data_IF_818115609489
#
_entry.id   IF_818115609489
#
_cell.length_a   1.000
_cell.length_b   1.000
_cell.length_c   1.000
_cell.angle_alpha   90.00
_cell.angle_beta   90.00
_cell.angle_gamma   90.00
#
_symmetry.space_group_name_H-M   'P 1'
#
loop_
_entity.id
_entity.type
_entity.pdbx_description
1 polymer ?
#
# COMPACT_ATOMS: atom_id res chain seq x y z
N UNK A 1 34.99 -3.49 39.35
CA UNK A 1 34.47 -2.45 38.97
C UNK A 1 34.37 -2.00 37.82
N UNK A 2 33.43 -2.30 37.02
CA UNK A 2 32.91 -1.76 35.98
C UNK A 2 31.54 -1.01 36.11
N UNK A 3 31.74 0.35 36.45
CA UNK A 3 30.75 1.31 36.87
C UNK A 3 31.29 2.75 36.75
N UNK A 4 32.42 2.20 36.17
CA UNK A 4 33.15 3.67 35.55
C UNK A 4 32.11 4.73 34.59
N UNK A 5 31.68 5.74 35.34
CA UNK A 5 31.15 6.87 34.61
C UNK A 5 30.48 7.14 33.53
N UNK A 6 29.56 6.24 33.50
CA UNK A 6 28.08 6.60 32.59
C UNK A 6 27.77 8.43 33.08
N UNK A 7 28.27 9.33 32.02
CA UNK A 7 27.36 10.33 32.69
C UNK A 7 25.89 10.69 32.23
N UNK A 8 25.41 10.97 33.12
CA UNK A 8 23.99 11.69 33.33
C UNK A 8 23.59 11.95 32.00
N UNK A 9 24.04 12.31 31.31
CA UNK A 9 24.26 12.68 29.80
C UNK A 9 23.78 11.62 28.94
N UNK A 10 24.64 10.71 29.13
CA UNK A 10 24.64 9.18 28.50
C UNK A 10 23.59 8.11 28.61
N UNK A 11 22.83 8.27 30.23
CA UNK A 11 21.79 8.02 30.28
C UNK A 11 20.44 8.67 29.67
N UNK A 12 20.29 9.62 29.68
CA UNK A 12 19.38 10.63 29.23
C UNK A 12 19.45 10.18 27.72
N UNK A 13 20.33 10.24 26.98
CA UNK A 13 20.88 9.92 25.47
C UNK A 13 20.45 8.55 25.15
N UNK A 14 20.43 7.34 26.36
CA UNK A 14 20.12 6.15 26.13
C UNK A 14 18.46 5.82 26.11
N UNK A 15 17.95 6.39 26.94
CA UNK A 15 16.83 6.39 27.53
C UNK A 15 15.83 7.03 25.93
N UNK A 16 16.01 8.63 25.19
CA UNK A 16 15.83 9.02 24.38
C UNK A 16 15.85 7.94 22.91
N UNK A 17 16.88 7.15 22.75
CA UNK A 17 17.36 6.24 21.48
C UNK A 17 15.97 4.84 21.95
N UNK A 18 15.68 4.92 23.10
CA UNK A 18 14.88 3.56 23.48
C UNK A 18 13.28 3.87 23.33
N UNK A 19 13.28 5.20 23.41
CA UNK A 19 11.77 5.96 23.08
C UNK A 19 11.89 5.90 21.77
N UNK A 20 12.54 6.76 20.98
CA UNK A 20 12.44 6.79 19.24
C UNK A 20 12.29 5.16 18.94
N UNK A 21 12.90 4.56 19.23
CA UNK A 21 13.00 2.67 18.76
C UNK A 21 11.72 2.67 19.34
N UNK A 22 11.35 2.60 20.07
CA UNK A 22 9.48 1.91 20.19
C UNK A 22 8.67 3.05 19.58
N UNK A 23 8.55 3.88 19.42
CA UNK A 23 7.65 4.99 18.49
C UNK A 23 7.88 4.49 17.32
N UNK A 24 9.07 4.09 16.53
CA UNK A 24 9.64 3.85 15.11
C UNK A 24 8.69 2.17 15.12
N UNK A 25 8.79 1.48 16.24
CA UNK A 25 8.01 0.08 15.92
C UNK A 25 6.88 0.15 16.04
N UNK A 26 5.86 1.05 16.60
CA UNK A 26 4.60 1.77 16.75
C UNK A 26 4.02 2.05 15.52
N UNK A 27 5.04 2.49 14.80
CA UNK A 27 4.26 3.37 13.63
C UNK A 27 4.65 2.67 12.70
N UNK A 28 6.02 1.57 12.07
CA UNK A 28 5.66 0.58 11.17
C UNK A 28 4.44 -0.89 11.62
N UNK A 29 4.23 -0.93 12.86
CA UNK A 29 3.33 -1.51 13.27
C UNK A 29 2.01 -1.29 12.98
N UNK A 30 1.56 0.30 12.37
CA UNK A 30 0.11 0.99 12.17
C UNK A 30 0.50 0.99 10.75
N UNK A 31 1.27 1.38 10.57
CA UNK A 31 1.18 1.32 8.58
C UNK A 31 1.04 -0.45 8.40
N UNK A 32 1.59 -0.85 8.84
CA UNK A 32 1.32 -2.33 8.25
C UNK A 32 -0.38 -3.06 9.02
N UNK A 33 -1.09 -2.53 9.98
CA UNK A 33 -2.24 -2.85 9.85
C UNK A 33 -3.16 -2.53 9.22
N UNK A 34 -2.85 -1.13 8.54
CA UNK A 34 -3.51 -0.31 7.74
C UNK A 34 -3.29 -0.60 6.19
N UNK A 35 -1.91 -1.22 5.61
CA UNK A 35 -1.85 -1.58 4.54
C UNK A 35 -2.92 -3.06 4.62
N UNK A 36 -2.67 -4.36 5.81
CA UNK A 36 -3.36 -5.77 5.68
C UNK A 36 -4.85 -5.48 5.67
N UNK A 37 -5.97 -4.11 6.57
CA UNK A 37 -7.27 -3.68 6.76
C UNK A 37 -7.69 -3.52 5.25
N UNK A 38 -6.50 -2.54 4.06
CA UNK A 38 -6.69 -2.10 3.07
C UNK A 38 -6.66 -2.98 1.91
N UNK A 39 -5.90 -4.35 2.09
CA UNK A 39 -5.75 -5.32 1.47
C UNK A 39 -7.16 -6.42 1.24
N UNK A 40 -7.27 -6.43 2.88
CA UNK A 40 -8.56 -7.14 2.71
C UNK A 40 -9.88 -6.63 2.57
N UNK A 41 -9.97 -5.34 2.28
CA UNK A 41 -11.19 -5.08 1.75
C UNK A 41 -11.06 -4.82 0.12
N UNK A 42 -10.11 -4.81 -0.61
CA UNK A 42 -9.78 -5.10 -2.09
C UNK A 42 -10.21 -6.99 -2.44
N UNK A 43 -9.43 -7.59 -1.59
CA UNK A 43 -9.23 -8.94 -1.72
C UNK A 43 -11.03 -9.34 -2.02
N UNK A 44 -11.69 -8.83 -1.65
CA UNK A 44 -13.52 -9.17 -1.52
C UNK A 44 -13.68 -8.82 -2.88
N UNK A 45 -13.46 -8.26 -3.89
CA UNK A 45 -13.58 -8.10 -5.04
C UNK A 45 -13.41 -9.39 -6.27
N UNK A 46 -12.30 -9.91 -5.41
CA UNK A 46 -11.99 -10.89 -6.22
C UNK A 46 -12.78 -12.23 -6.27
N UNK A 47 -13.66 -12.35 -5.32
CA UNK A 47 -14.66 -13.44 -4.83
C UNK A 47 -15.87 -12.78 -5.70
N UNK A 48 -16.41 -11.48 -5.98
CA UNK A 48 -17.22 -11.70 -6.88
C UNK A 48 -17.06 -11.55 -8.59
N UNK A 49 -15.58 -11.32 -8.73
CA UNK A 49 -15.31 -11.46 -9.90
C UNK A 49 -14.98 -13.13 -10.56
N UNK A 50 -15.37 -14.09 -9.30
CA UNK A 50 -15.25 -15.30 -9.62
C UNK A 50 -16.91 -16.01 -9.59
N UNK A 51 -17.61 -15.14 -8.69
CA UNK A 51 -19.14 -15.70 -8.17
C UNK A 51 -19.77 -16.53 -9.40
N UNK A 52 -19.92 -15.88 -10.39
CA UNK A 52 -20.88 -16.43 -11.43
C UNK A 52 -20.58 -17.82 -12.09
N UNK A 53 -19.07 -17.77 -12.05
CA UNK A 53 -18.59 -18.62 -12.69
C UNK A 53 -18.07 -20.34 -12.23
N UNK A 54 -18.42 -19.78 -10.99
CA UNK A 54 -17.87 -21.24 -9.75
C UNK A 54 -19.23 -22.01 -9.58
N UNK A 55 -20.19 -20.76 -9.57
CA UNK A 55 -21.71 -21.20 -9.26
C UNK A 55 -22.70 -21.95 -10.55
N UNK A 56 -22.32 -21.69 -11.74
CA UNK A 56 -22.44 -21.90 -12.89
C UNK A 56 -21.90 -23.18 -13.37
N UNK A 57 -20.71 -23.43 -12.68
CA UNK A 57 -19.59 -24.88 -13.04
C UNK A 57 -19.19 -24.93 -14.39
N UNK A 58 -18.88 -23.19 -15.12
CA UNK A 58 -18.25 -22.70 -15.85
C UNK A 58 -16.93 -23.25 -15.71
N UNK A 59 -16.24 -23.70 -14.78
CA UNK A 59 -14.78 -23.91 -14.53
C UNK A 59 -15.17 -24.88 -13.42
N UNK A 60 -14.57 -26.25 -13.56
CA UNK A 60 -14.49 -26.99 -12.40
C UNK A 60 -13.22 -27.72 -12.33
N UNK A 61 -11.99 -27.31 -12.37
CA UNK A 61 -10.95 -27.52 -12.43
C UNK A 61 -9.60 -26.51 -11.90
N UNK A 62 -8.91 -26.95 -10.24
CA UNK A 62 -8.06 -25.40 -10.16
C UNK A 62 -7.35 -24.78 -10.87
N UNK A 63 -7.34 -25.83 -11.78
CA UNK A 63 -5.98 -24.77 -13.08
C UNK A 63 -6.88 -23.98 -13.92
N UNK A 64 -7.72 -24.33 -14.10
CA UNK A 64 -8.49 -23.45 -14.95
C UNK A 64 -8.92 -22.41 -14.12
N UNK A 65 -9.57 -22.53 -12.89
CA UNK A 65 -9.94 -21.29 -12.06
C UNK A 65 -9.05 -20.28 -12.07
N UNK A 66 -7.21 -20.95 -11.60
CA UNK A 66 -6.30 -20.09 -11.37
C UNK A 66 -6.09 -19.67 -12.52
N UNK A 67 -6.12 -19.99 -13.66
CA UNK A 67 -5.94 -19.08 -15.14
C UNK A 67 -7.05 -18.35 -15.67
N UNK A 68 -8.46 -18.43 -14.99
CA UNK A 68 -9.51 -17.25 -15.56
C UNK A 68 -9.08 -16.30 -14.56
N UNK A 69 -8.80 -16.49 -13.17
CA UNK A 69 -8.50 -15.72 -12.07
C UNK A 69 -7.77 -14.70 -11.66
N UNK A 70 -6.01 -15.32 -12.69
CA UNK A 70 -5.47 -14.53 -12.70
C UNK A 70 -5.84 -13.53 -14.17
N UNK A 71 -6.49 -13.58 -15.17
CA UNK A 71 -6.85 -12.48 -15.89
C UNK A 71 -7.69 -11.94 -15.82
N UNK A 72 -8.63 -12.32 -15.21
CA UNK A 72 -9.93 -11.48 -14.82
C UNK A 72 -9.02 -10.42 -13.78
N UNK A 73 -8.14 -10.73 -12.68
CA UNK A 73 -7.33 -10.27 -11.76
C UNK A 73 -6.40 -8.88 -12.70
N UNK A 74 -6.00 -9.32 -13.50
CA UNK A 74 -4.73 -8.52 -14.68
C UNK A 74 -5.85 -7.63 -15.30
N UNK A 75 -7.02 -7.71 -15.84
CA UNK A 75 -7.28 -6.70 -16.13
C UNK A 75 -8.27 -5.50 -15.12
N UNK A 76 -8.75 -6.36 -14.42
CA UNK A 76 -9.23 -5.50 -13.37
C UNK A 76 -8.06 -4.38 -12.84
N UNK A 77 -6.90 -4.97 -12.56
CA UNK A 77 -5.84 -3.87 -12.37
C UNK A 77 -5.55 -2.60 -13.51
N UNK A 78 -5.24 -3.31 -14.67
CA UNK A 78 -5.42 -2.16 -15.79
C UNK A 78 -6.48 -1.10 -15.82
N UNK A 79 -7.73 -1.76 -15.35
CA UNK A 79 -8.42 -0.33 -15.37
C UNK A 79 -8.10 0.21 -14.07
N UNK A 80 -8.16 -0.24 -12.78
CA UNK A 80 -7.92 0.21 -11.86
C UNK A 80 -6.76 1.06 -12.11
N UNK A 81 -5.57 0.86 -12.64
CA UNK A 81 -4.47 2.07 -13.37
C UNK A 81 -4.57 2.89 -14.25
N UNK A 82 -5.50 2.82 -14.93
CA UNK A 82 -6.06 3.94 -16.02
C UNK A 82 -5.58 5.26 -15.45
N UNK A 83 -6.56 4.74 -13.91
CA UNK A 83 -6.79 6.76 -13.06
C UNK A 83 -5.55 7.23 -12.73
N UNK A 84 -4.76 6.72 -12.15
CA UNK A 84 -3.42 7.33 -12.09
C UNK A 84 -2.58 7.59 -13.21
N UNK A 85 -2.43 6.65 -14.28
CA UNK A 85 -1.74 6.90 -15.32
C UNK A 85 -2.38 8.07 -15.75
N UNK A 86 -3.78 8.68 -15.76
CA UNK A 86 -4.15 9.59 -16.44
C UNK A 86 -3.75 10.88 -15.70
N UNK A 87 -3.56 10.76 -14.52
CA UNK A 87 -3.53 11.85 -13.91
C UNK A 87 -1.56 12.25 -13.66
N UNK A 88 -1.09 10.77 -14.37
CA UNK A 88 0.19 11.32 -13.99
C UNK A 88 0.50 12.36 -15.53
N UNK A 89 -0.01 11.64 -16.52
CA UNK A 89 -0.25 12.22 -17.42
C UNK A 89 -0.44 13.85 -17.66
N UNK A 90 -1.49 14.11 -17.14
CA UNK A 90 -1.89 15.42 -17.19
C UNK A 90 -0.39 16.24 -16.19
N UNK A 91 -0.12 16.31 -15.05
CA UNK A 91 1.28 16.23 -14.77
C UNK A 91 2.00 16.40 -15.48
N UNK A 92 2.35 15.34 -16.87
CA UNK A 92 3.55 15.65 -17.37
C UNK A 92 2.96 16.41 -18.61
N UNK A 93 1.75 16.42 -18.76
CA UNK A 93 1.19 18.11 -19.62
C UNK A 93 1.58 19.34 -19.18
N UNK A 94 1.22 19.32 -18.02
CA UNK A 94 1.44 20.77 -17.65
C UNK A 94 3.03 20.84 -17.13
N UNK A 95 3.91 19.95 -16.82
CA UNK A 95 5.11 19.80 -16.70
C UNK A 95 5.79 20.85 -17.79
N UNK A 96 5.15 20.21 -19.06
CA UNK A 96 5.89 20.60 -20.48
C UNK A 96 5.41 21.50 -20.57
N UNK A 97 4.16 22.25 -20.57
CA UNK A 97 3.71 23.73 -21.06
C UNK A 97 4.24 24.73 -20.48
N UNK A 98 4.42 24.63 -18.87
CA UNK A 98 5.11 24.93 -17.78
C UNK A 98 6.71 25.70 -18.55
N UNK A 99 7.61 24.36 -18.41
CA UNK A 99 8.81 24.35 -18.98
C UNK A 99 8.77 24.98 -20.38
N UNK A 100 8.04 25.00 -20.95
CA UNK A 100 8.15 25.83 -22.64
C UNK A 100 7.99 27.08 -22.48
N UNK A 101 6.74 27.55 -21.33
CA UNK A 101 6.43 28.75 -20.94
C UNK A 101 7.82 29.65 -20.08
N UNK A 102 8.44 29.06 -19.41
CA UNK A 102 9.56 29.77 -18.18
C UNK A 102 10.92 29.48 -18.81
N UNK A 103 11.10 28.68 -19.75
CA UNK A 103 12.40 28.03 -19.80
C UNK A 103 13.27 27.26 -18.57
N UNK A 104 12.50 27.52 -18.22
CA UNK A 104 13.18 26.56 -16.20
C UNK A 104 13.23 24.48 -16.66
N UNK A 105 13.64 24.05 -17.70
CA UNK A 105 13.94 22.71 -17.61
C UNK A 105 15.02 21.72 -16.23
N UNK A 106 15.41 22.42 -15.93
CA UNK A 106 16.38 22.27 -14.78
C UNK A 106 16.09 22.51 -13.26
N UNK A 107 15.28 23.16 -13.61
CA UNK A 107 14.66 23.14 -12.13
C UNK A 107 13.92 21.81 -11.14
N UNK A 108 14.00 21.30 -10.01
CA UNK A 108 13.67 20.00 -9.17
C UNK A 108 12.11 20.46 -8.55
N UNK A 109 11.31 20.37 -9.52
CA UNK A 109 9.68 20.68 -9.01
C UNK A 109 9.75 19.90 -7.50
N UNK A 110 10.69 18.98 -7.04
CA UNK A 110 10.05 18.16 -5.46
C UNK A 110 11.12 19.13 -4.25
N UNK A 111 12.05 19.65 -4.99
CA UNK A 111 12.76 21.10 -4.60
C UNK A 111 11.86 21.84 -3.96
N UNK A 112 11.61 22.40 -5.13
CA UNK A 112 10.33 24.06 -5.08
C UNK A 112 8.79 23.79 -4.18
N UNK A 113 8.51 22.22 -4.53
CA UNK A 113 7.23 21.77 -3.64
C UNK A 113 7.73 21.67 -2.15
N UNK A 114 8.97 21.66 -1.89
CA UNK A 114 9.69 21.68 -0.68
C UNK A 114 9.39 22.87 0.30
N UNK A 115 9.52 23.66 -0.42
CA UNK A 115 9.33 24.97 -0.20
C UNK A 115 8.49 25.39 0.67
N UNK A 116 7.03 25.10 0.81
CA UNK A 116 5.93 25.09 1.32
C UNK A 116 5.86 24.35 2.64
N UNK A 117 6.74 23.40 3.20
CA UNK A 117 7.09 22.81 4.33
C UNK A 117 8.37 23.67 5.03
N UNK A 118 8.39 23.37 6.21
CA UNK A 118 9.15 23.26 7.23
C UNK A 118 10.68 21.99 7.01
N UNK A 119 11.66 23.04 6.87
CA UNK A 119 13.07 22.25 6.30
C UNK A 119 13.22 22.33 7.44
N UNK A 120 14.12 21.33 8.35
CA UNK A 120 15.66 21.36 9.11
C UNK A 120 16.74 20.79 8.53
N UNK A 121 17.29 21.57 8.71
CA UNK A 121 19.24 20.93 8.73
C UNK A 121 19.76 20.40 9.76
N UNK A 122 19.43 19.07 9.11
CA UNK A 122 20.15 17.69 9.68
C UNK A 122 21.83 17.90 9.75
N UNK A 123 22.61 19.10 8.93
CA UNK A 123 23.62 19.09 8.91
C UNK A 123 24.25 19.97 9.84
N UNK A 124 23.65 20.85 10.68
CA UNK A 124 24.08 21.73 11.95
C UNK A 124 24.28 20.62 12.46
N UNK A 125 25.76 22.02 12.96
CA UNK A 125 26.57 21.47 14.51
C UNK A 125 25.77 21.47 15.56
N UNK A 126 26.24 20.24 15.70
CA UNK A 126 25.43 19.58 17.41
C UNK A 126 24.15 18.67 16.99
N UNK A 127 23.74 18.86 16.06
CA UNK A 127 22.39 17.47 15.65
C UNK A 127 22.96 16.16 15.68
N UNK A 128 24.17 16.23 15.39
CA UNK A 128 24.97 14.52 15.22
C UNK A 128 26.09 14.34 16.80
N UNK A 129 25.84 13.73 17.42
CA UNK A 129 27.10 13.26 18.03
C UNK A 129 27.52 11.69 18.03
N UNK A 130 28.51 11.64 18.38
CA UNK A 130 29.22 9.79 18.47
C UNK A 130 29.12 9.41 19.95
N UNK A 131 28.34 8.93 20.20
CA UNK A 131 28.15 8.28 21.39
C UNK A 131 28.60 6.71 21.44
N UNK A 132 29.07 5.59 21.97
CA UNK A 132 29.70 4.11 21.72
C UNK A 132 29.69 3.92 20.29
N UNK A 133 30.82 4.97 19.47
CA UNK A 133 30.71 4.55 17.87
C UNK A 133 29.76 4.82 17.25
N UNK A 134 28.54 4.87 17.25
CA UNK A 134 27.62 5.16 16.76
C UNK A 134 27.05 6.63 16.59
N UNK A 135 26.68 6.76 15.62
CA UNK A 135 26.15 8.58 15.07
C UNK A 135 24.70 8.39 15.80
N UNK A 136 24.47 9.79 16.95
CA UNK A 136 23.05 9.45 17.69
C UNK A 136 22.57 11.05 17.23
N UNK A 137 21.18 10.81 17.61
CA UNK A 137 20.78 12.24 17.69
C UNK A 137 20.72 12.75 18.94
N UNK A 138 22.17 14.10 19.11
CA UNK A 138 22.21 14.99 20.15
C UNK A 138 21.06 15.90 20.01
N UNK A 139 20.52 16.63 19.41
CA UNK A 139 20.11 17.59 19.51
C UNK A 139 18.77 17.61 18.11
N UNK A 140 17.86 18.33 18.59
CA UNK A 140 16.62 18.64 17.41
C UNK A 140 17.49 19.72 16.62
N UNK A 141 17.41 19.10 14.85
CA UNK A 141 17.92 20.27 13.99
C UNK A 141 17.07 21.64 14.05
N UNK A 142 17.80 22.32 13.68
CA UNK A 142 17.83 24.01 13.52
C UNK A 142 16.60 23.78 12.37
N UNK A 143 15.70 24.81 12.58
CA UNK A 143 15.01 25.19 11.39
C UNK A 143 15.79 25.89 10.04
N UNK A 144 16.16 24.88 8.66
CA UNK A 144 16.88 25.74 7.75
C UNK A 144 15.93 26.45 6.96
N UNK A 145 14.25 26.41 6.74
CA UNK A 145 13.64 26.97 5.66
C UNK A 145 12.33 27.02 6.36
N UNK A 146 11.89 28.58 6.49
CA UNK A 146 10.45 28.46 6.97
C UNK A 146 9.39 28.58 5.78
N UNK A 147 8.07 27.95 5.56
CA UNK A 147 7.11 27.42 4.48
C UNK A 147 6.89 29.16 4.36
N UNK A 148 7.17 28.83 2.99
CA UNK A 148 7.03 30.41 2.10
C UNK A 148 6.37 29.63 0.64
N UNK A 149 5.49 30.83 -0.02
CA UNK A 149 4.49 30.05 -0.77
C UNK A 149 5.27 31.17 -2.16
N UNK A 150 6.40 30.66 -3.12
CA UNK A 150 6.56 31.85 -3.83
C UNK A 150 5.72 31.18 -5.51
N UNK A 151 5.27 32.51 -5.92
CA UNK A 151 3.88 32.51 -6.90
C UNK A 151 4.98 32.16 -8.58
N UNK A 152 5.66 31.89 -8.31
CA UNK A 152 6.81 31.32 -9.93
C UNK A 152 6.73 29.91 -9.59
N UNK A 153 6.81 29.08 -8.63
CA UNK A 153 6.64 28.09 -8.49
C UNK A 153 5.44 27.55 -8.65
N UNK A 154 4.42 27.99 -9.10
CA UNK A 154 3.11 27.44 -8.57
C UNK A 154 2.78 26.10 -9.77
N UNK A 155 3.24 26.43 -10.80
CA UNK A 155 3.08 24.94 -11.64
C UNK A 155 4.09 23.80 -11.09
N UNK A 156 4.83 23.97 -10.65
CA UNK A 156 5.83 22.98 -10.06
C UNK A 156 4.77 22.38 -8.36
N UNK A 157 4.12 23.12 -7.90
CA UNK A 157 3.08 23.06 -6.63
C UNK A 157 2.38 21.96 -7.29
N UNK A 158 2.02 22.00 -8.28
CA UNK A 158 0.32 21.64 -8.91
C UNK A 158 0.56 20.20 -10.03
N UNK A 159 1.76 20.85 -10.28
CA UNK A 159 2.70 19.17 -10.94
C UNK A 159 3.12 18.26 -10.11
N UNK A 160 3.85 18.77 -8.77
CA UNK A 160 4.49 17.52 -7.69
C UNK A 160 3.11 17.05 -6.95
N UNK A 161 1.70 17.77 -6.87
CA UNK A 161 0.70 17.37 -6.03
C UNK A 161 0.03 16.35 -7.02
N UNK A 162 0.05 16.61 -8.48
CA UNK A 162 -0.19 14.86 -9.21
C UNK A 162 0.16 13.91 -8.97
N UNK A 163 1.62 14.47 -9.29
CA UNK A 163 2.53 13.14 -9.04
C UNK A 163 2.30 12.55 -8.12
N UNK A 164 2.32 12.84 -6.76
CA UNK A 164 1.79 12.24 -5.37
C UNK A 164 0.86 10.95 -5.01
N UNK A 165 -0.61 12.41 -5.61
CA UNK A 165 -1.26 11.59 -5.72
C UNK A 165 -1.82 10.74 -6.65
N UNK A 166 -1.16 10.82 -8.08
CA UNK A 166 -1.05 9.62 -8.97
C UNK A 166 0.07 8.04 -8.36
N UNK A 167 0.49 8.67 -7.30
CA UNK A 167 1.71 7.65 -7.09
C UNK A 167 1.04 6.90 -5.93
N UNK A 168 0.57 7.48 -5.34
CA UNK A 168 -0.36 6.53 -4.28
C UNK A 168 -1.51 6.10 -4.61
N UNK A 169 -2.45 6.60 -5.56
CA UNK A 169 -3.21 5.49 -5.90
C UNK A 169 -3.04 4.37 -7.00
N UNK A 170 -2.04 4.64 -7.87
CA UNK A 170 -0.93 3.69 -8.30
C UNK A 170 -1.14 2.52 -6.98
N UNK A 171 0.21 2.44 -5.72
CA UNK A 171 0.00 1.61 -4.78
C UNK A 171 -1.10 1.28 -4.60
N UNK A 172 -2.53 1.78 -4.34
CA UNK A 172 -3.62 1.75 -3.97
C UNK A 172 -3.66 0.29 -4.73
N UNK A 173 -3.94 0.78 -6.28
CA UNK A 173 -4.07 -0.46 -7.59
C UNK A 173 -3.24 -1.80 -7.15
N UNK A 174 -2.10 -1.35 -6.55
CA UNK A 174 -0.81 -2.55 -6.75
C UNK A 174 -1.35 -3.53 -5.25
N UNK A 175 -1.69 -2.73 -4.00
CA UNK A 175 -1.66 -3.53 -2.88
C UNK A 175 -3.02 -4.53 -3.24
N UNK A 176 -4.36 -2.87 -4.22
CA UNK A 176 -5.29 -4.47 -4.57
C UNK A 176 -4.94 -5.82 -5.36
N UNK A 177 -4.12 -5.68 -6.46
CA UNK A 177 -3.91 -6.48 -7.22
C UNK A 177 -3.03 -7.70 -6.38
N UNK A 178 -2.23 -7.48 -5.74
CA UNK A 178 -1.34 -8.52 -4.94
C UNK A 178 -2.60 -8.93 -3.89
N UNK A 179 -3.58 -8.44 -3.12
CA UNK A 179 -4.43 -8.80 -1.86
C UNK A 179 -5.07 -10.08 -3.30
N UNK A 180 -5.89 -9.65 -4.24
CA UNK A 180 -6.62 -10.74 -5.13
C UNK A 180 -5.83 -11.85 -5.63
N UNK A 181 -4.58 -11.89 -5.65
CA UNK A 181 -3.78 -12.52 -6.41
C UNK A 181 -3.76 -13.63 -5.02
N UNK A 182 -3.68 -13.47 -4.09
CA UNK A 182 -3.30 -14.04 -2.84
C UNK A 182 -4.56 -14.74 -2.39
N UNK A 183 -6.05 -14.38 -2.22
CA UNK A 183 -7.19 -14.42 -2.06
C UNK A 183 -7.66 -15.92 -2.84
N UNK A 184 -7.41 -14.79 -4.37
CA UNK A 184 -7.89 -16.22 -5.57
C UNK A 184 -7.16 -17.54 -5.80
N UNK A 185 -5.62 -17.58 -5.28
CA UNK A 185 -4.64 -18.76 -5.05
C UNK A 185 -5.12 -19.43 -3.99
N UNK A 186 -5.59 -18.68 -2.64
CA UNK A 186 -6.60 -19.35 -1.54
C UNK A 186 -7.67 -20.63 -1.91
N UNK A 187 -8.98 -19.40 -2.74
CA UNK A 187 -9.53 -19.93 -3.09
C UNK A 187 -9.99 -21.04 -3.69
N UNK A 188 -9.23 -21.14 -5.12
CA UNK A 188 -8.56 -22.24 -6.22
C UNK A 188 -8.42 -23.30 -5.24
N UNK A 189 -7.91 -23.95 -4.42
CA UNK A 189 -7.89 -24.64 -3.35
C UNK A 189 -9.04 -25.50 -2.44
N UNK A 190 -9.58 -24.15 -1.64
CA UNK A 190 -10.87 -24.49 -1.04
C UNK A 190 -11.99 -24.85 -2.04
N UNK A 191 -12.62 -24.11 -3.49
CA UNK A 191 -13.32 -24.60 -3.85
C UNK A 191 -13.45 -25.88 -4.14
N UNK A 192 -12.49 -26.60 -5.04
CA UNK A 192 -12.32 -27.48 -5.38
C UNK A 192 -11.76 -28.79 -4.55
N UNK A 193 -11.95 -28.56 -3.26
CA UNK A 193 -11.57 -29.08 -2.54
C UNK A 193 -12.42 -30.46 -2.75
N UNK A 194 -12.11 -31.38 -2.68
CA UNK A 194 -12.83 -32.65 -2.20
C UNK A 194 -12.34 -33.78 -1.12
N UNK A 195 -12.94 -32.87 -0.03
CA UNK A 195 -12.39 -33.89 1.06
C UNK A 195 -13.62 -34.41 1.83
N UNK A 196 -13.11 -35.85 2.55
CA UNK A 196 -14.31 -36.40 3.01
C UNK A 196 -14.11 -35.82 4.90
N UNK A 197 -13.42 -34.95 5.19
CA UNK A 197 -13.03 -34.57 6.35
C UNK A 197 -14.81 -33.93 6.68
N UNK A 198 -15.34 -34.69 7.95
CA UNK A 198 -16.68 -34.33 8.20
C UNK A 198 -17.66 -34.80 7.32
N UNK A 199 -17.61 -35.77 6.75
CA UNK A 199 -18.85 -36.25 5.70
C UNK A 199 -19.34 -36.79 6.85
N UNK A 200 -20.65 -36.88 7.28
CA UNK A 200 -21.59 -37.66 7.64
C UNK A 200 -22.44 -38.10 6.51
N UNK A 201 -22.43 -39.39 5.92
CA UNK A 201 -23.01 -40.38 5.38
C UNK A 201 -24.78 -40.17 5.78
N UNK A 202 -24.97 -40.34 6.41
CA UNK A 202 -26.74 -40.32 6.91
C UNK A 202 -27.25 -38.91 6.98
N UNK A 203 -26.56 -37.42 7.41
CA UNK A 203 -26.72 -36.12 7.11
C UNK A 203 -27.04 -35.56 5.83
N UNK A 204 -25.77 -35.55 4.79
CA UNK A 204 -25.96 -35.19 3.92
C UNK A 204 -26.40 -35.57 2.45
N UNK A 205 -26.77 -36.79 2.70
CA UNK A 205 -27.26 -37.48 1.37
C UNK A 205 -29.13 -37.13 1.33
N UNK A 206 -29.34 -35.64 1.05
CA UNK A 206 -30.48 -35.82 1.10
C UNK A 206 -30.97 -35.91 -0.22
N UNK A 207 -31.03 -37.59 -0.22
CA UNK A 207 -32.33 -38.32 -1.09
C UNK A 207 -33.36 -37.53 -1.16
N UNK A 208 -33.36 -36.41 -2.14
CA UNK A 208 -34.38 -35.93 -2.39
C UNK A 208 -35.31 -36.82 -3.09
N UNK A 209 -36.25 -37.54 -2.66
CA UNK A 209 -36.89 -38.61 -2.70
C UNK A 209 -38.29 -37.71 -3.25
N UNK A 210 -38.17 -36.78 -4.79
CA UNK A 210 -39.14 -36.20 -5.24
C UNK A 210 -40.05 -37.27 -5.63
N UNK A 211 -41.15 -37.30 -4.26
CA UNK A 211 -42.62 -38.00 -4.07
C UNK A 211 -42.88 -38.23 -5.98
N UNK A 212 -42.92 -39.26 -6.95
CA UNK A 212 -43.97 -39.65 -8.10
C UNK A 212 -44.85 -38.57 -7.55
N UNK A 213 -45.00 -38.30 -8.64
CA UNK A 213 -46.70 -36.73 -8.96
C UNK A 213 -47.42 -38.28 -8.96
N UNK A 214 -48.73 -38.19 -8.42
CA UNK A 214 -50.03 -39.11 -9.07
C UNK A 214 -50.37 -38.87 -9.80
N UNK A 215 -50.45 -40.23 -10.46
CA UNK A 215 -51.49 -39.98 -11.92
C UNK A 215 -52.44 -39.21 -12.34
N UNK A 216 -52.36 -38.60 -13.04
CA UNK A 216 -53.86 -37.60 -13.31
C UNK A 216 -55.26 -38.44 -13.48
N UNK A 217 -56.05 -38.45 -13.14
CA UNK A 217 -57.34 -38.86 -13.65
C UNK A 217 -57.68 -38.19 -14.82
#
# INVERSE_FOLDING_TARGET
>A
MIALLLSDTDKRVAIIAVVIAIVAFFLIAAIGIAVRRMMIHQSKRADSMMYDVVKTHVVTTTSEFRRLGRKKNARAFYRDSLLPFGIALLGVVIYLIANLATGKWGENIFANFGELFIQYDWHAEGVWTKVFGMTLLASWPPVSHQPTFVLSHLPDYIECVLFIVAMALYLYACFGYISRFFLLNSRSRSVFEKSLAGYNANEDIKVDLQKPIPPSE
#
